data_IF_275602370016
#
_entry.id   IF_275602370016
#
_cell.length_a   1.000
_cell.length_b   1.000
_cell.length_c   1.000
_cell.angle_alpha   90.00
_cell.angle_beta   90.00
_cell.angle_gamma   90.00
#
_symmetry.space_group_name_H-M   'P 1'
#
loop_
_entity.id
_entity.type
_entity.pdbx_description
1 polymer ?
#
# COMPACT_ATOMS: atom_id res chain seq x y z
N UNK A 1 3.22 -12.20 16.17
CA UNK A 1 4.34 -12.52 15.26
C UNK A 1 5.22 -13.62 15.44
N UNK A 2 5.10 -15.01 14.71
CA UNK A 2 6.39 -16.01 14.45
C UNK A 2 7.27 -15.81 14.49
N UNK A 3 7.93 -15.44 13.67
CA UNK A 3 8.93 -14.77 12.97
C UNK A 3 9.67 -14.14 13.97
N UNK A 4 9.07 -12.87 14.05
CA UNK A 4 10.00 -11.65 14.94
C UNK A 4 9.88 -12.29 16.51
N UNK A 5 9.09 -13.19 16.94
CA UNK A 5 8.57 -13.53 18.83
C UNK A 5 9.95 -15.22 19.13
N UNK A 6 9.93 -15.35 17.79
CA UNK A 6 10.34 -17.26 18.24
C UNK A 6 11.89 -17.24 17.60
N UNK A 7 12.46 -16.88 16.02
CA UNK A 7 13.68 -16.68 15.39
C UNK A 7 14.46 -16.85 16.72
N UNK A 8 15.28 -18.48 16.39
CA UNK A 8 16.67 -18.13 16.84
C UNK A 8 17.82 -17.16 17.00
N UNK A 9 17.90 -16.29 16.20
CA UNK A 9 18.41 -15.07 16.07
C UNK A 9 18.05 -14.44 15.30
N UNK A 10 17.95 -12.70 15.96
CA UNK A 10 17.76 -11.23 15.38
C UNK A 10 17.53 -11.75 14.16
N UNK A 11 16.28 -11.74 13.72
CA UNK A 11 15.30 -11.72 11.93
C UNK A 11 15.85 -10.51 11.59
N UNK A 12 15.55 -10.19 10.60
CA UNK A 12 15.13 -9.10 9.38
C UNK A 12 14.26 -9.50 8.94
N UNK A 13 12.83 -8.80 9.04
CA UNK A 13 11.37 -9.40 8.02
C UNK A 13 10.99 -7.99 7.50
N UNK A 14 11.14 -8.23 5.75
CA UNK A 14 11.04 -7.43 5.31
C UNK A 14 10.16 -7.89 4.11
N UNK A 15 9.35 -6.92 2.94
CA UNK A 15 8.67 -7.32 2.12
C UNK A 15 9.69 -6.55 0.76
N UNK A 16 9.60 -7.43 -0.31
CA UNK A 16 10.35 -6.80 -1.55
C UNK A 16 8.77 -6.68 -2.58
N UNK A 17 8.01 -5.57 -2.32
CA UNK A 17 7.10 -5.26 -3.43
C UNK A 17 7.34 -4.79 -5.07
N UNK A 18 6.53 -5.23 -5.83
CA UNK A 18 6.86 -4.69 -7.30
C UNK A 18 5.94 -3.75 -7.30
N UNK A 19 7.20 -2.41 -7.25
CA UNK A 19 6.53 -0.63 -7.81
C UNK A 19 5.82 -1.10 -9.24
N UNK A 20 4.19 -0.17 -9.05
CA UNK A 20 3.78 -0.16 -10.57
C UNK A 20 3.68 1.39 -10.77
N UNK A 21 4.69 1.84 -11.70
CA UNK A 21 4.80 3.57 -11.98
C UNK A 21 3.80 3.62 -13.04
N UNK A 22 3.79 5.16 -13.28
CA UNK A 22 3.22 5.37 -14.54
C UNK A 22 3.83 6.07 -14.95
N UNK A 23 4.19 6.87 -16.29
CA UNK A 23 5.18 7.57 -16.92
C UNK A 23 4.22 8.86 -17.05
N UNK A 24 4.59 10.41 -16.57
CA UNK A 24 3.89 11.46 -17.58
C UNK A 24 4.34 11.77 -18.97
N UNK A 25 2.94 12.04 -19.78
CA UNK A 25 3.26 12.01 -21.42
C UNK A 25 3.85 13.25 -21.73
N UNK A 26 4.49 14.11 -20.78
CA UNK A 26 5.40 15.18 -21.62
C UNK A 26 5.76 16.11 -19.83
N UNK A 27 6.03 16.71 -20.06
CA UNK A 27 7.08 17.69 -18.80
C UNK A 27 6.12 18.75 -18.65
N UNK A 28 4.76 18.84 -18.63
CA UNK A 28 3.50 19.80 -18.11
C UNK A 28 3.74 19.43 -16.54
N UNK A 29 3.83 20.41 -16.11
CA UNK A 29 3.24 19.57 -14.46
C UNK A 29 1.88 19.38 -14.17
N UNK A 30 1.04 19.06 -15.04
CA UNK A 30 -0.46 18.28 -15.23
C UNK A 30 0.29 16.86 -15.32
N UNK A 31 1.01 16.90 -16.26
CA UNK A 31 1.33 15.26 -16.92
C UNK A 31 1.89 14.98 -15.55
N UNK A 32 2.75 15.68 -15.39
CA UNK A 32 3.75 15.21 -13.60
C UNK A 32 2.76 14.57 -13.12
N UNK A 33 1.66 15.33 -12.59
CA UNK A 33 0.72 15.46 -11.07
C UNK A 33 -0.40 14.09 -11.70
N UNK A 34 -0.81 14.20 -13.00
CA UNK A 34 -1.30 12.66 -12.89
C UNK A 34 -1.05 11.22 -13.10
N UNK A 35 0.23 11.21 -13.31
CA UNK A 35 1.38 10.23 -13.19
C UNK A 35 1.67 9.97 -12.05
N UNK A 36 2.39 11.09 -11.08
CA UNK A 36 1.79 10.95 -9.92
C UNK A 36 1.08 10.60 -8.68
N UNK A 37 -0.21 10.70 -8.85
CA UNK A 37 -1.60 10.38 -8.34
C UNK A 37 -1.50 9.22 -9.08
N UNK A 38 -1.80 8.59 -10.10
CA UNK A 38 -1.59 7.08 -10.85
C UNK A 38 -0.42 6.24 -9.84
N UNK A 39 0.45 6.43 -9.80
CA UNK A 39 1.82 5.77 -9.43
C UNK A 39 0.92 5.38 -7.43
N UNK A 40 0.87 6.50 -7.06
CA UNK A 40 -0.02 6.54 -5.37
C UNK A 40 -1.38 6.53 -5.31
N UNK A 41 -1.65 6.19 -5.70
CA UNK A 41 -3.42 5.89 -6.30
C UNK A 41 -3.94 4.83 -5.81
N UNK A 42 -4.98 4.47 -5.03
CA UNK A 42 -5.47 3.33 -4.96
C UNK A 42 -7.60 3.40 -5.03
N UNK A 43 -7.21 3.73 -6.51
CA UNK A 43 -8.94 4.46 -6.71
C UNK A 43 -9.87 3.02 -6.97
N UNK A 44 -9.46 1.23 -6.60
CA UNK A 44 -10.07 0.38 -6.96
C UNK A 44 -10.56 0.10 -8.34
N UNK A 45 -10.04 0.88 -9.21
CA UNK A 45 -10.25 0.72 -10.67
C UNK A 45 -9.77 -0.93 -10.78
N UNK A 46 -8.27 -1.54 -10.14
CA UNK A 46 -7.57 -2.20 -10.41
C UNK A 46 -6.68 -2.62 -9.32
N UNK A 47 -6.18 -4.31 -9.07
CA UNK A 47 -5.31 -4.53 -7.78
C UNK A 47 -3.77 -4.60 -8.56
N UNK A 48 -3.46 -3.23 -8.93
CA UNK A 48 -1.95 -3.31 -9.52
C UNK A 48 -1.69 -1.38 -8.98
N UNK A 49 -1.39 -1.59 -7.35
CA UNK A 49 -1.76 -0.10 -7.00
C UNK A 49 -0.52 -0.23 -6.15
N UNK A 50 0.07 0.40 -5.88
CA UNK A 50 1.10 0.13 -4.76
C UNK A 50 0.78 0.85 -3.44
N UNK A 51 -0.19 1.68 -3.02
CA UNK A 51 -0.57 2.41 -1.99
C UNK A 51 -1.48 1.08 -0.90
N UNK A 52 -2.41 0.59 -1.90
CA UNK A 52 -2.60 -0.72 -0.62
C UNK A 52 -1.89 -1.46 -0.29
N UNK A 53 -1.07 -2.07 -0.60
CA UNK A 53 -0.46 -3.07 -0.13
C UNK A 53 0.76 -2.14 0.88
N UNK A 54 1.30 -0.98 0.22
CA UNK A 54 2.78 -0.56 1.31
C UNK A 54 2.41 0.47 2.12
N UNK A 55 0.82 1.33 2.01
CA UNK A 55 0.78 2.41 3.04
C UNK A 55 0.79 1.79 4.45
N UNK A 56 -0.21 0.57 4.71
CA UNK A 56 0.05 -0.22 5.66
C UNK A 56 1.28 -0.39 6.32
N UNK A 57 2.34 -0.74 5.50
CA UNK A 57 3.75 -0.69 5.98
C UNK A 57 4.50 0.41 6.59
N UNK A 58 4.19 1.43 5.78
CA UNK A 58 5.06 2.46 5.97
C UNK A 58 4.26 3.74 6.70
N UNK A 59 3.10 3.79 6.47
CA UNK A 59 2.07 4.85 7.09
C UNK A 59 1.34 4.50 8.50
N UNK A 60 0.75 2.88 8.48
CA UNK A 60 -0.08 2.48 9.30
C UNK A 60 -1.23 2.57 9.58
N UNK A 61 -2.01 2.45 7.69
CA UNK A 61 -3.15 2.79 7.76
C UNK A 61 -3.25 2.23 6.05
N UNK A 62 -4.64 1.76 5.89
CA UNK A 62 -4.74 1.88 4.16
C UNK A 62 -4.96 3.51 4.09
N UNK A 63 -5.34 3.17 3.01
CA UNK A 63 -5.60 4.35 1.70
C UNK A 63 -6.94 4.70 2.45
N UNK A 64 -7.37 5.90 2.05
CA UNK A 64 -8.17 6.45 1.96
C UNK A 64 -9.75 5.97 1.16
N UNK A 65 -8.91 6.16 0.24
CA UNK A 65 -9.20 6.12 -1.34
C UNK A 65 -9.49 4.62 -1.88
N UNK A 66 -8.86 3.78 -1.43
CA UNK A 66 -9.11 2.10 -1.54
C UNK A 66 -10.08 1.80 -0.32
N UNK A 67 -9.98 2.46 0.53
CA UNK A 67 -10.69 1.72 1.51
C UNK A 67 -12.72 2.27 1.02
N UNK A 68 -12.50 3.18 0.36
CA UNK A 68 -14.04 4.16 -0.37
C UNK A 68 -14.17 3.11 -1.42
N UNK A 69 -13.26 2.76 -2.17
CA UNK A 69 -13.88 1.73 -3.36
C UNK A 69 -14.09 0.54 -3.49
N UNK A 70 -13.40 0.07 -2.45
CA UNK A 70 -13.50 -1.67 -2.00
C UNK A 70 -14.76 -1.39 -1.54
N UNK A 71 -15.02 -0.73 -0.83
CA UNK A 71 -16.37 -0.85 0.38
C UNK A 71 -16.39 -2.25 0.72
N UNK A 72 -17.77 -2.56 0.33
CA UNK A 72 -18.28 -4.06 0.73
C UNK A 72 -18.07 -4.64 0.27
N UNK A 73 -16.50 -5.20 -0.07
CA UNK A 73 -15.98 -6.20 -0.60
C UNK A 73 -14.80 -6.26 0.46
N UNK A 74 -14.56 -5.62 1.49
CA UNK A 74 -13.40 -5.65 2.23
C UNK A 74 -13.86 -6.24 3.40
N UNK A 75 -12.75 -7.17 4.08
CA UNK A 75 -13.65 -8.35 5.01
C UNK A 75 -13.59 -6.99 6.35
N UNK A 76 -14.26 -7.46 8.03
CA UNK A 76 -13.82 -6.65 8.85
C UNK A 76 -12.36 -7.00 9.25
N UNK A 77 -12.01 -5.77 9.37
CA UNK A 77 -10.53 -5.82 10.20
C UNK A 77 -10.56 -4.86 11.02
N UNK A 78 -9.57 -5.55 12.38
CA UNK A 78 -9.24 -4.60 13.52
C UNK A 78 -8.65 -3.45 13.40
N UNK A 79 -8.35 -2.42 13.83
CA UNK A 79 -7.19 -1.43 14.16
C UNK A 79 -5.94 -2.11 14.43
N UNK A 80 -6.26 -2.80 15.01
CA UNK A 80 -4.70 -3.56 15.83
C UNK A 80 -4.24 -4.91 14.85
N UNK A 81 -4.52 -5.09 13.62
CA UNK A 81 -3.76 -5.57 12.68
C UNK A 81 -2.86 -4.49 11.73
N UNK A 82 -2.87 -3.76 12.66
CA UNK A 82 -1.25 -2.94 12.02
C UNK A 82 -0.59 -2.45 13.09
N UNK A 83 -0.71 -3.09 14.38
CA UNK A 83 0.09 -3.36 15.27
C UNK A 83 0.74 -4.71 15.08
N UNK A 84 0.14 -5.61 14.16
CA UNK A 84 0.67 -6.73 13.84
C UNK A 84 1.68 -6.96 12.26
N UNK A 85 1.20 -5.67 11.31
CA UNK A 85 1.82 -4.77 10.17
C UNK A 85 3.09 -4.56 10.18
N UNK A 86 3.28 -3.47 11.26
CA UNK A 86 4.47 -2.49 12.07
C UNK A 86 5.31 -4.05 12.14
#
# INVERSE_FOLDING_TARGET
QVIRGRAKIDPVVLAAPVGIIAYPNSDDPVDVEIARKTTFGADGSNLWNNSWYMDPMFLGHYPEEGLRAYGKHLPAFPQSDMDTIQ
#
